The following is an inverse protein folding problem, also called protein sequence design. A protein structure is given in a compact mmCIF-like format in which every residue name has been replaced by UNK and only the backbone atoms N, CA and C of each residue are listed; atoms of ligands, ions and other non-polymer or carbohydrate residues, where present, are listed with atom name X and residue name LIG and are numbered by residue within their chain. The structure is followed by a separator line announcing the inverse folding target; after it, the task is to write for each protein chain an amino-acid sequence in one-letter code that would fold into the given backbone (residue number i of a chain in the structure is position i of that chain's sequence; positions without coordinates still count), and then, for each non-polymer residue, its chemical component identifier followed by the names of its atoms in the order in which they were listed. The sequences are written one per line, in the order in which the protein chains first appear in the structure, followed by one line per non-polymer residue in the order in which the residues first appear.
data_IF_523093828493
#
_entry.id   IF_523093828493
#
_cell.length_a   1.000
_cell.length_b   1.000
_cell.length_c   1.000
_cell.angle_alpha   90.00
_cell.angle_beta   90.00
_cell.angle_gamma   90.00
#
_symmetry.space_group_name_H-M   'P 1'
#
loop_
_entity.id
_entity.type
_entity.pdbx_description
1 polymer ?
#
# COMPACT_ATOMS: atom_id res chain seq x y z
N UNK A 1 39.35 63.71 51.86
CA UNK A 1 39.05 65.17 51.37
C UNK A 1 37.47 65.30 51.04
N UNK A 2 36.28 66.07 51.85
CA UNK A 2 35.34 66.65 51.48
C UNK A 2 34.07 65.55 51.70
N UNK A 3 33.23 64.93 52.12
CA UNK A 3 32.13 65.54 52.88
C UNK A 3 31.07 66.77 52.41
N UNK A 4 30.15 66.06 52.08
CA UNK A 4 29.16 67.10 52.39
C UNK A 4 27.37 65.94 52.48
N UNK A 5 26.95 65.68 52.78
CA UNK A 5 25.98 66.18 53.89
C UNK A 5 24.24 65.44 53.53
N UNK A 6 23.88 65.13 54.73
CA UNK A 6 22.21 64.62 54.44
C UNK A 6 21.13 65.80 54.40
N UNK A 7 20.66 65.13 53.85
CA UNK A 7 18.88 66.06 53.84
C UNK A 7 17.87 65.02 54.15
N UNK A 8 17.52 64.71 55.53
CA UNK A 8 15.70 63.91 55.55
C UNK A 8 14.88 65.38 55.74
N UNK A 9 13.97 65.10 54.77
CA UNK A 9 12.61 65.35 55.25
C UNK A 9 11.16 64.66 54.93
N UNK A 10 9.97 64.90 55.80
CA UNK A 10 9.34 63.87 56.50
C UNK A 10 8.18 63.47 55.27
N UNK A 11 7.64 62.53 56.25
CA UNK A 11 6.27 61.61 55.66
C UNK A 11 5.13 62.86 55.73
N UNK A 12 4.33 62.16 54.50
CA UNK A 12 2.82 62.78 55.06
C UNK A 12 1.60 61.40 54.38
N UNK A 13 1.22 61.06 55.27
CA UNK A 13 0.29 60.28 55.38
C UNK A 13 -0.97 60.61 54.23
N UNK A 14 -1.02 59.16 53.63
CA UNK A 14 -2.37 59.61 52.66
C UNK A 14 -3.38 58.49 52.89
N UNK A 15 -4.07 58.35 53.75
CA UNK A 15 -5.45 57.63 54.20
C UNK A 15 -6.12 57.13 52.92
N UNK A 16 -5.52 56.06 52.00
CA UNK A 16 -6.69 55.61 51.11
C UNK A 16 -7.28 54.36 51.00
N UNK A 17 -8.87 55.13 50.71
CA UNK A 17 -9.89 53.82 51.38
C UNK A 17 -9.80 52.81 50.10
N UNK A 18 -9.79 51.51 51.07
CA UNK A 18 -9.82 50.31 49.95
C UNK A 18 -11.60 50.32 49.78
N UNK A 19 -11.93 50.53 48.29
CA UNK A 19 -13.39 49.83 47.92
C UNK A 19 -12.80 48.46 47.08
N UNK A 20 -13.57 47.64 48.33
CA UNK A 20 -13.77 45.73 47.41
C UNK A 20 -14.53 46.15 46.34
N UNK A 21 -14.29 46.38 45.08
CA UNK A 21 -15.65 45.67 44.06
C UNK A 21 -15.28 44.21 43.67
N UNK A 22 -15.86 43.49 44.30
CA UNK A 22 -16.56 42.32 43.81
C UNK A 22 -16.85 41.87 42.83
N UNK A 23 -16.07 41.78 41.21
CA UNK A 23 -16.02 41.12 39.92
C UNK A 23 -17.04 39.78 40.15
N UNK A 24 -17.71 39.57 40.48
CA UNK A 24 -18.49 37.74 39.93
C UNK A 24 -18.46 38.14 38.39
N UNK A 25 -17.27 37.03 38.34
CA UNK A 25 -16.81 36.81 36.70
C UNK A 25 -18.03 35.08 36.79
N UNK A 26 -18.79 35.65 35.94
CA UNK A 26 -19.93 35.01 35.39
C UNK A 26 -19.12 33.93 33.99
N UNK A 27 -17.90 32.53 34.87
CA UNK A 27 -17.34 31.55 33.74
C UNK A 27 -18.83 31.32 33.10
N UNK A 28 -19.48 31.76 31.91
CA UNK A 28 -19.87 30.97 31.04
C UNK A 28 -19.26 29.84 30.30
N UNK A 29 -19.26 28.81 30.55
CA UNK A 29 -18.81 27.32 29.67
C UNK A 29 -19.08 27.17 28.74
N UNK A 30 -19.16 28.04 27.85
CA UNK A 30 -19.32 27.65 25.99
C UNK A 30 -18.24 26.13 25.80
N UNK A 31 -19.15 25.34 26.08
CA UNK A 31 -18.72 24.21 25.54
C UNK A 31 -18.62 24.48 23.94
N UNK A 32 -17.87 24.29 23.12
CA UNK A 32 -17.74 24.49 21.80
C UNK A 32 -17.53 22.77 22.16
N UNK A 33 -18.82 22.47 21.15
CA UNK A 33 -19.01 21.45 20.16
C UNK A 33 -17.30 21.86 19.31
N UNK A 34 -16.69 20.76 19.53
CA UNK A 34 -15.91 20.92 17.96
C UNK A 34 -17.04 19.97 17.27
N UNK A 35 -16.86 20.90 16.35
CA UNK A 35 -17.85 19.97 15.29
C UNK A 35 -16.94 19.03 14.71
N UNK A 36 -17.70 18.10 14.82
CA UNK A 36 -16.63 16.87 13.85
C UNK A 36 -16.41 17.40 12.58
N UNK A 37 -14.97 17.42 11.72
CA UNK A 37 -14.59 17.73 10.40
C UNK A 37 -15.07 16.87 9.68
N UNK A 38 -16.04 16.96 8.41
CA UNK A 38 -16.75 15.71 8.29
C UNK A 38 -15.45 15.06 7.59
N UNK A 39 -15.57 13.51 8.18
CA UNK A 39 -14.09 12.47 7.95
C UNK A 39 -14.23 12.75 6.12
N UNK A 40 -13.39 12.73 5.97
CA UNK A 40 -13.16 12.02 4.10
C UNK A 40 -12.88 10.70 4.73
N UNK A 41 -13.70 10.20 4.66
CA UNK A 41 -14.04 8.53 4.78
C UNK A 41 -13.25 7.63 3.65
N UNK A 42 -11.94 7.46 3.86
CA UNK A 42 -10.97 6.66 2.59
C UNK A 42 -12.28 5.48 1.99
N UNK A 43 -12.77 5.90 1.03
CA UNK A 43 -13.52 4.66 0.52
C UNK A 43 -12.33 3.62 0.50
N UNK A 44 -12.31 2.44 1.27
CA UNK A 44 -11.40 1.29 0.92
C UNK A 44 -11.84 1.07 -1.14
N UNK A 45 -11.19 0.40 -1.47
CA UNK A 45 -11.08 -0.29 -2.87
C UNK A 45 -10.75 -1.44 -2.64
N UNK A 46 -10.75 -2.83 -3.92
CA UNK A 46 -10.61 -3.94 -4.09
C UNK A 46 -9.27 -4.15 -4.63
N UNK A 47 -8.36 -4.67 -4.82
CA UNK A 47 -7.53 -5.64 -5.33
C UNK A 47 -7.74 -6.84 -5.19
N UNK A 48 -7.53 -7.51 -6.57
CA UNK A 48 -7.81 -9.14 -7.19
C UNK A 48 -6.09 -9.60 -7.02
N UNK A 49 -5.77 -10.45 -6.04
CA UNK A 49 -4.98 -11.19 -5.88
C UNK A 49 -4.80 -12.31 -6.68
N UNK A 50 -3.42 -11.90 -7.28
CA UNK A 50 -3.28 -12.65 -8.38
C UNK A 50 -4.41 -12.52 -9.59
N UNK A 51 -5.39 -11.85 -9.92
CA UNK A 51 -6.15 -11.45 -10.83
C UNK A 51 -7.88 -11.87 -10.19
N UNK A 52 -8.63 -11.86 -10.79
CA UNK A 52 -9.88 -13.01 -10.46
C UNK A 52 -9.95 -14.20 -10.58
N UNK A 53 -8.95 -15.23 -9.82
CA UNK A 53 -8.77 -16.36 -10.18
C UNK A 53 -9.33 -17.36 -10.00
N UNK A 54 -9.94 -17.35 -8.91
CA UNK A 54 -11.03 -17.72 -8.27
C UNK A 54 -12.64 -18.20 -8.81
N UNK A 55 -12.53 -18.16 -9.76
CA UNK A 55 -13.28 -18.72 -10.60
C UNK A 55 -13.65 -19.49 -12.33
N UNK A 56 -14.86 -20.02 -12.59
CA UNK A 56 -14.56 -21.03 -13.91
C UNK A 56 -13.62 -20.57 -14.52
N UNK A 57 -12.94 -21.02 -14.95
CA UNK A 57 -11.92 -21.26 -16.39
C UNK A 57 -11.04 -19.88 -16.20
N UNK A 58 -10.76 -19.44 -15.08
CA UNK A 58 -9.83 -18.84 -14.53
C UNK A 58 -8.47 -19.57 -14.01
N UNK A 59 -7.27 -18.99 -13.46
CA UNK A 59 -6.42 -19.31 -13.09
C UNK A 59 -5.49 -18.43 -11.99
N UNK A 60 -4.61 -18.72 -11.20
CA UNK A 60 -3.94 -17.58 -10.78
C UNK A 60 -2.71 -17.19 -11.44
N UNK A 61 -2.51 -15.58 -11.76
CA UNK A 61 -2.02 -15.06 -12.61
C UNK A 61 -1.99 -15.30 -14.46
N UNK A 62 -3.35 -15.81 -14.61
CA UNK A 62 -3.53 -16.28 -16.18
C UNK A 62 -4.10 -14.66 -16.67
N UNK A 63 -4.26 -14.41 -18.20
CA UNK A 63 -4.27 -13.53 -18.72
C UNK A 63 -6.09 -13.67 -18.60
N UNK A 64 -6.36 -14.89 -18.31
CA UNK A 64 -7.91 -14.65 -17.98
C UNK A 64 -8.24 -14.10 -16.81
N UNK A 65 -7.61 -14.34 -15.59
CA UNK A 65 -8.08 -13.58 -14.66
C UNK A 65 -7.71 -12.56 -14.43
N UNK A 66 -6.87 -12.04 -15.34
CA UNK A 66 -6.65 -10.27 -15.26
C UNK A 66 -8.00 -9.79 -16.35
N UNK A 67 -8.52 -10.23 -17.48
CA UNK A 67 -9.21 -9.84 -17.68
C UNK A 67 -10.58 -9.41 -16.91
N UNK A 68 -11.00 -10.90 -16.13
CA UNK A 68 -11.59 -10.83 -15.19
C UNK A 68 -11.60 -10.26 -14.30
N UNK A 69 -10.62 -10.25 -13.66
CA UNK A 69 -10.57 -8.46 -12.73
C UNK A 69 -11.32 -7.19 -13.24
N UNK A 70 -10.58 -7.30 -14.63
CA UNK A 70 -11.08 -5.95 -15.25
C UNK A 70 -12.37 -5.87 -15.77
N UNK A 71 -13.02 -7.27 -15.72
CA UNK A 71 -14.77 -7.05 -15.97
C UNK A 71 -15.53 -6.59 -14.99
N UNK A 72 -15.57 -7.31 -13.77
CA UNK A 72 -15.61 -7.05 -12.29
C UNK A 72 -15.86 -5.39 -12.02
N UNK A 73 -14.71 -4.57 -12.62
CA UNK A 73 -14.55 -3.38 -12.11
C UNK A 73 -13.50 -3.21 -10.87
N UNK A 74 -12.86 -3.83 -10.41
CA UNK A 74 -12.10 -3.95 -9.41
C UNK A 74 -11.11 -2.71 -9.23
N UNK A 75 -10.24 -1.89 -8.48
CA UNK A 75 -9.49 -1.19 -8.34
C UNK A 75 -8.36 -1.57 -9.00
N UNK A 76 -7.65 -2.35 -8.51
CA UNK A 76 -6.54 -3.20 -9.35
C UNK A 76 -6.53 -4.97 -9.38
N UNK A 77 -5.76 -5.15 -10.08
CA UNK A 77 -5.37 -6.80 -10.52
C UNK A 77 -3.95 -6.68 -10.26
N UNK A 78 -3.64 -7.79 -9.12
CA UNK A 78 -2.38 -7.83 -8.47
C UNK A 78 -1.90 -9.11 -9.50
N UNK A 79 -0.05 -9.15 -9.89
CA UNK A 79 0.35 -10.28 -10.61
C UNK A 79 1.82 -10.15 -9.73
N UNK A 80 2.46 -11.31 -10.05
CA UNK A 80 3.96 -11.60 -9.53
C UNK A 80 4.78 -11.43 -10.44
N UNK A 81 5.56 -11.26 -11.00
CA UNK A 81 6.67 -10.72 -12.02
C UNK A 81 7.90 -11.63 -11.36
N UNK A 82 8.88 -12.46 -12.07
CA UNK A 82 9.69 -13.10 -12.14
C UNK A 82 10.86 -12.87 -13.13
N UNK A 83 11.98 -12.38 -12.61
CA UNK A 83 13.31 -12.40 -13.79
C UNK A 83 13.62 -13.77 -14.09
N UNK A 84 13.87 -14.45 -15.45
CA UNK A 84 14.45 -15.32 -15.39
C UNK A 84 15.74 -15.27 -16.53
N UNK A 85 16.74 -16.68 -16.40
CA UNK A 85 18.03 -16.29 -16.51
C UNK A 85 18.87 -15.64 -17.61
N UNK A 86 17.29 -15.85 -18.63
CA UNK A 86 17.67 -15.79 -20.17
C UNK A 86 17.48 -13.93 -20.06
N UNK A 87 16.95 -13.75 -19.00
CA UNK A 87 16.52 -12.05 -18.72
C UNK A 87 14.85 -11.91 -19.67
N UNK A 88 14.05 -12.76 -19.98
CA UNK A 88 12.95 -12.00 -19.76
C UNK A 88 12.00 -12.24 -18.58
N UNK A 89 10.68 -11.73 -18.47
CA UNK A 89 9.98 -11.66 -17.64
C UNK A 89 8.89 -12.82 -17.56
N UNK A 90 8.21 -13.49 -16.38
CA UNK A 90 7.15 -14.17 -16.54
C UNK A 90 6.96 -14.16 -15.54
N UNK A 91 5.24 -14.21 -15.49
CA UNK A 91 4.57 -14.09 -14.15
C UNK A 91 3.38 -14.96 -13.62
N UNK A 92 4.38 -15.48 -12.32
CA UNK A 92 3.91 -16.60 -11.56
C UNK A 92 4.05 -16.60 -10.71
N UNK A 93 3.57 -17.23 -9.10
CA UNK A 93 3.71 -16.76 -7.48
C UNK A 93 4.53 -17.72 -7.02
N UNK A 94 5.19 -18.74 -7.13
CA UNK A 94 5.88 -19.58 -6.86
C UNK A 94 7.33 -19.56 -7.09
N UNK A 95 8.06 -19.43 -6.45
CA UNK A 95 9.68 -19.63 -6.75
C UNK A 95 10.09 -20.77 -7.70
N UNK A 96 8.73 -22.06 -7.49
CA UNK A 96 9.17 -23.28 -8.24
C UNK A 96 8.06 -23.72 -9.25
N UNK A 97 7.68 -24.20 -10.04
CA UNK A 97 6.71 -24.98 -10.96
C UNK A 97 7.44 -26.77 -10.96
N UNK A 98 6.68 -27.90 -11.14
CA UNK A 98 6.78 -29.16 -11.23
C UNK A 98 5.89 -29.34 -12.98
N UNK A 99 7.04 -29.92 -13.55
CA UNK A 99 6.61 -30.60 -14.87
C UNK A 99 7.39 -31.66 -14.97
N UNK A 100 6.00 -32.59 -15.76
CA UNK A 100 6.77 -34.08 -15.95
C UNK A 100 7.41 -34.72 -14.35
N UNK A 101 7.56 -34.49 -12.92
CA UNK A 101 7.85 -34.99 -11.75
C UNK A 101 9.05 -34.11 -11.57
N UNK A 102 9.68 -32.97 -12.95
CA UNK A 102 10.59 -32.37 -12.28
C UNK A 102 10.11 -31.22 -11.47
N UNK A 103 11.03 -30.51 -10.92
CA UNK A 103 10.83 -29.44 -10.26
C UNK A 103 11.79 -28.42 -10.89
N UNK A 104 11.21 -27.47 -11.73
CA UNK A 104 11.73 -26.17 -12.11
C UNK A 104 11.88 -24.94 -11.28
N UNK A 105 12.64 -24.60 -10.82
CA UNK A 105 12.81 -23.49 -10.28
C UNK A 105 13.37 -21.83 -11.73
N UNK A 106 11.79 -21.16 -11.05
CA UNK A 106 11.76 -19.95 -12.11
C UNK A 106 12.51 -18.94 -12.59
N UNK A 107 13.81 -18.38 -11.24
CA UNK A 107 15.11 -17.61 -11.55
C UNK A 107 16.35 -19.01 -12.42
N UNK A 108 16.20 -20.12 -12.38
CA UNK A 108 16.75 -20.81 -13.11
C UNK A 108 16.26 -21.32 -14.25
N UNK A 109 15.78 -21.40 -14.68
CA UNK A 109 14.71 -22.06 -16.03
C UNK A 109 14.44 -20.99 -16.82
N UNK A 110 14.89 -20.95 -18.17
CA UNK A 110 15.03 -20.01 -19.67
C UNK A 110 13.09 -19.98 -19.96
N UNK A 111 12.76 -18.78 -19.91
CA UNK A 111 11.52 -18.23 -20.14
C UNK A 111 11.29 -19.52 -21.52
N UNK A 112 11.71 -19.59 -22.27
CA UNK A 112 11.27 -20.90 -23.30
C UNK A 112 10.91 -22.07 -22.98
N UNK A 113 11.54 -22.87 -21.82
CA UNK A 113 10.77 -23.62 -21.03
C UNK A 113 9.20 -23.07 -20.33
N UNK A 114 9.58 -22.41 -19.56
CA UNK A 114 8.55 -21.84 -18.32
C UNK A 114 6.92 -21.87 -19.07
N UNK A 115 6.85 -20.54 -20.18
CA UNK A 115 5.62 -20.50 -21.21
C UNK A 115 5.12 -21.63 -21.85
N UNK A 116 5.69 -23.05 -21.26
CA UNK A 116 4.96 -24.22 -21.72
C UNK A 116 4.35 -24.64 -21.13
N UNK A 117 4.50 -24.46 -19.46
CA UNK A 117 4.07 -24.75 -18.41
C UNK A 117 2.57 -24.64 -18.48
N UNK A 118 1.51 -25.29 -18.25
CA UNK A 118 0.19 -24.88 -18.46
C UNK A 118 -0.14 -24.77 -16.87
N UNK A 119 -0.99 -23.71 -16.86
CA UNK A 119 -2.10 -23.53 -15.77
C UNK A 119 -2.96 -24.37 -15.54
N UNK A 120 -4.02 -23.95 -14.44
CA UNK A 120 -4.80 -24.89 -14.33
C UNK A 120 -6.36 -24.93 -14.85
N UNK A 121 -6.47 -23.88 -15.60
CA UNK A 121 -7.70 -23.48 -16.83
C UNK A 121 -6.88 -23.20 -17.96
N UNK A 122 -5.57 -24.01 -18.04
CA UNK A 122 -4.81 -24.49 -19.72
C UNK A 122 -4.36 -23.55 -20.12
N UNK A 123 -4.27 -22.69 -20.02
CA UNK A 123 -3.25 -20.99 -20.42
C UNK A 123 -2.09 -22.03 -19.94
N UNK A 124 -1.11 -20.96 -20.38
CA UNK A 124 0.18 -21.49 -19.94
C UNK A 124 0.99 -20.18 -19.16
N UNK A 125 1.90 -20.27 -18.45
CA UNK A 125 2.43 -19.31 -17.96
C UNK A 125 2.99 -18.20 -18.61
N UNK A 126 2.22 -17.04 -18.41
CA UNK A 126 2.17 -15.65 -19.52
C UNK A 126 3.90 -15.13 -19.22
N UNK A 127 4.24 -14.36 -20.30
CA UNK A 127 5.37 -13.82 -20.37
C UNK A 127 4.97 -12.20 -19.91
N UNK A 128 6.05 -11.71 -18.91
CA UNK A 128 5.16 -10.07 -18.50
C UNK A 128 4.76 -9.19 -19.62
N UNK A 129 5.26 -9.06 -20.60
CA UNK A 129 5.04 -8.42 -21.99
C UNK A 129 3.64 -9.29 -22.81
N UNK A 130 3.62 -10.53 -23.01
CA UNK A 130 2.15 -10.95 -22.91
C UNK A 130 0.79 -10.24 -22.04
N UNK A 131 1.23 -10.24 -20.78
CA UNK A 131 0.23 -9.60 -19.36
C UNK A 131 0.45 -8.24 -19.51
N UNK A 132 1.27 -7.40 -20.02
CA UNK A 132 0.83 -5.89 -20.14
C UNK A 132 0.23 -5.88 -21.90
N UNK A 133 0.46 -6.44 -22.57
CA UNK A 133 -0.36 -6.60 -24.27
C UNK A 133 -2.12 -6.69 -24.04
N UNK A 134 -2.41 -7.77 -23.22
CA UNK A 134 -3.51 -8.08 -22.52
C UNK A 134 -4.35 -6.90 -21.40
N UNK A 135 -3.33 -6.31 -20.74
CA UNK A 135 -3.70 -5.00 -19.63
C UNK A 135 -3.85 -4.02 -20.37
N UNK A 136 -3.49 -3.56 -21.57
CA UNK A 136 -3.52 -2.25 -22.47
C UNK A 136 -5.33 -2.34 -23.07
N UNK A 137 -5.36 -3.57 -22.90
CA UNK A 137 -7.02 -3.51 -23.25
C UNK A 137 -8.24 -3.52 -22.54
N UNK A 138 -8.15 -3.86 -20.89
CA UNK A 138 -8.18 -3.54 -19.79
C UNK A 138 -8.51 -2.16 -19.41
N UNK A 139 -9.57 -1.32 -19.12
CA UNK A 139 -9.75 0.17 -19.04
C UNK A 139 -10.39 0.59 -17.48
N UNK A 140 -11.03 -0.77 -16.62
CA UNK A 140 -11.24 -0.07 -15.21
C UNK A 140 -10.21 -0.16 -14.21
N UNK A 141 -9.33 -1.26 -14.55
CA UNK A 141 -8.45 -1.69 -13.48
C UNK A 141 -7.27 -1.17 -13.17
N UNK A 142 -6.13 -0.87 -12.37
CA UNK A 142 -4.79 -0.67 -12.59
C UNK A 142 -4.17 -2.11 -12.39
N UNK A 143 -2.81 -2.19 -12.87
CA UNK A 143 -2.11 -3.12 -12.14
C UNK A 143 -1.02 -2.92 -11.07
N UNK A 144 -1.12 -3.99 -10.18
CA UNK A 144 -0.18 -4.21 -9.01
C UNK A 144 0.76 -5.10 -9.08
N UNK A 145 1.77 -4.48 -9.66
CA UNK A 145 3.10 -5.30 -9.71
C UNK A 145 3.87 -5.87 -8.81
N UNK A 146 3.59 -6.92 -7.99
CA UNK A 146 4.75 -7.52 -7.16
C UNK A 146 6.11 -8.20 -8.04
N UNK A 147 7.38 -7.27 -7.47
CA UNK A 147 8.18 -7.56 -8.21
C UNK A 147 9.34 -9.12 -6.72
N UNK A 148 8.83 -10.12 -7.36
CA UNK A 148 9.39 -11.35 -6.56
C UNK A 148 11.02 -11.57 -7.15
N UNK A 149 11.53 -11.88 -6.02
CA UNK A 149 12.86 -11.78 -5.54
C UNK A 149 13.05 -12.73 -4.63
N UNK A 150 13.96 -14.40 -5.22
CA UNK A 150 13.79 -15.84 -4.07
C UNK A 150 14.92 -15.25 -3.59
N UNK A 151 15.85 -14.12 -3.62
CA UNK A 151 16.76 -14.35 -2.64
C UNK A 151 17.58 -13.09 -2.08
N UNK A 152 17.74 -12.65 -1.17
CA UNK A 152 18.69 -11.15 -1.05
C UNK A 152 19.33 -11.12 -1.96
N UNK A 153 19.34 -10.93 -3.43
CA UNK A 153 20.28 -10.12 -3.89
C UNK A 153 20.22 -9.45 -4.59
N UNK A 154 21.06 -8.48 -3.97
CA UNK A 154 20.85 -7.09 -4.50
C UNK A 154 21.17 -6.40 -5.77
N UNK A 155 21.86 -7.32 -6.64
CA UNK A 155 21.87 -7.13 -8.04
C UNK A 155 20.17 -7.37 -8.90
N UNK A 156 20.04 -8.30 -8.59
CA UNK A 156 19.32 -9.16 -9.09
C UNK A 156 18.17 -8.37 -8.79
N UNK A 157 17.55 -7.74 -8.02
CA UNK A 157 17.12 -6.80 -7.52
C UNK A 157 16.50 -5.81 -8.14
N UNK A 158 17.89 -5.24 -8.47
CA UNK A 158 17.84 -4.30 -8.89
C UNK A 158 17.54 -4.37 -10.45
N UNK A 159 17.89 -5.18 -11.35
CA UNK A 159 18.01 -5.66 -12.68
C UNK A 159 16.50 -5.59 -12.68
N UNK A 160 15.75 -6.91 -11.97
CA UNK A 160 14.46 -6.79 -12.19
C UNK A 160 13.54 -5.70 -12.27
N UNK A 161 13.48 -4.64 -11.21
CA UNK A 161 13.03 -3.38 -10.96
C UNK A 161 13.66 -2.51 -12.02
N UNK A 162 14.49 -2.62 -12.69
CA UNK A 162 14.82 -1.59 -13.59
C UNK A 162 14.20 -2.24 -15.00
N UNK A 163 14.02 -3.86 -15.33
CA UNK A 163 13.50 -4.11 -16.35
C UNK A 163 11.89 -4.06 -16.65
N UNK A 164 11.33 -4.21 -15.18
CA UNK A 164 10.14 -3.84 -15.43
C UNK A 164 9.80 -2.72 -15.37
N UNK A 165 10.24 -1.69 -14.96
CA UNK A 165 10.24 -0.27 -15.18
C UNK A 165 10.35 0.31 -17.14
N UNK A 166 11.29 -0.55 -17.23
CA UNK A 166 11.50 -0.34 -18.80
C UNK A 166 9.82 -0.68 -19.78
N UNK A 167 9.71 -2.26 -19.63
CA UNK A 167 8.68 -2.60 -20.14
C UNK A 167 7.49 -1.88 -19.95
N UNK A 168 7.04 -1.58 -18.50
CA UNK A 168 5.66 -0.43 -18.42
C UNK A 168 5.83 0.86 -18.90
N UNK A 169 7.34 1.26 -19.24
CA UNK A 169 7.45 2.46 -19.72
C UNK A 169 7.27 2.38 -21.30
N UNK A 170 7.50 1.34 -22.11
CA UNK A 170 8.13 0.63 -23.36
C UNK A 170 6.42 0.54 -24.12
N UNK A 171 5.49 -0.24 -22.63
CA UNK A 171 3.87 -0.25 -22.85
C UNK A 171 3.01 0.81 -22.76
N UNK A 172 3.98 2.41 -22.08
CA UNK A 172 2.75 3.27 -22.21
C UNK A 172 1.49 3.38 -21.15
N UNK A 173 2.17 2.67 -19.96
CA UNK A 173 1.39 2.09 -18.96
C UNK A 173 1.39 2.96 -16.95
N UNK A 174 2.95 3.74 -17.08
CA UNK A 174 3.27 3.90 -16.44
C UNK A 174 2.27 4.61 -15.36
N UNK A 175 1.32 5.47 -15.95
CA UNK A 175 0.11 6.23 -14.95
C UNK A 175 -0.82 4.83 -14.68
N UNK A 176 -1.00 4.02 -14.85
CA UNK A 176 -1.57 2.63 -14.83
C UNK A 176 -1.41 1.80 -13.83
N UNK A 177 0.22 1.70 -13.27
CA UNK A 177 0.50 0.67 -12.44
C UNK A 177 1.18 1.37 -11.42
N UNK A 178 1.15 0.16 -10.53
CA UNK A 178 1.63 -0.20 -8.97
C UNK A 178 2.42 -0.23 -8.82
N UNK A 179 3.35 -0.48 -7.73
CA UNK A 179 4.65 -1.78 -7.49
C UNK A 179 4.58 -2.06 -5.97
N UNK A 180 4.75 -3.58 -5.70
CA UNK A 180 4.71 -4.10 -4.71
C UNK A 180 5.64 -5.13 -4.09
N UNK A 181 6.83 -5.12 -3.36
CA UNK A 181 7.34 -6.30 -2.88
C UNK A 181 8.06 -6.34 -1.61
N UNK A 182 8.18 -7.67 -1.15
CA UNK A 182 9.05 -8.05 0.04
C UNK A 182 10.20 -7.89 0.36
N UNK A 183 11.08 -7.46 -1.00
CA UNK A 183 12.94 -7.18 -1.31
C UNK A 183 12.71 -5.57 -0.94
N UNK A 184 13.67 -4.89 0.08
CA UNK A 184 13.95 -3.68 -0.18
C UNK A 184 14.79 -3.35 -1.02
N UNK A 185 15.83 -4.07 -1.22
CA UNK A 185 16.83 -3.45 -2.38
C UNK A 185 15.59 -3.30 -3.80
N UNK A 186 14.78 -3.95 -3.80
CA UNK A 186 14.13 -3.96 -5.13
C UNK A 186 13.41 -2.92 -5.11
N UNK A 187 12.56 -2.68 -3.98
CA UNK A 187 11.89 -1.11 -3.49
C UNK A 187 12.80 -0.01 -3.77
N UNK A 188 13.85 -0.09 -2.84
CA UNK A 188 15.09 1.15 -3.04
C UNK A 188 14.94 1.72 -4.66
N UNK A 189 15.30 0.27 -5.34
CA UNK A 189 16.02 0.66 -7.04
C UNK A 189 14.59 1.54 -7.72
N UNK A 190 13.14 0.76 -7.06
CA UNK A 190 12.25 1.22 -8.10
C UNK A 190 12.51 2.93 -7.78
N UNK A 191 11.96 3.22 -6.80
CA UNK A 191 12.40 4.59 -5.76
C UNK A 191 13.37 5.67 -6.76
N UNK A 192 14.40 4.64 -6.63
CA UNK A 192 15.47 5.63 -7.09
C UNK A 192 15.78 6.09 -8.87
N UNK A 193 14.87 4.69 -9.67
CA UNK A 193 14.66 4.83 -10.87
C UNK A 193 13.27 5.85 -11.37
N UNK A 194 12.30 5.78 -10.24
CA UNK A 194 11.09 6.44 -10.30
C UNK A 194 10.60 6.98 -9.34
N UNK A 195 10.85 7.97 -8.66
CA UNK A 195 10.26 8.31 -7.88
C UNK A 195 8.82 8.75 -7.51
N UNK A 196 8.58 9.01 -8.60
CA UNK A 196 7.13 9.27 -8.94
C UNK A 196 5.87 7.71 -8.67
N UNK A 197 6.80 7.07 -8.74
CA UNK A 197 5.85 5.84 -8.60
C UNK A 197 5.27 5.36 -7.47
N UNK A 198 4.05 4.66 -7.35
CA UNK A 198 3.48 4.35 -6.30
C UNK A 198 3.81 3.22 -5.93
N UNK A 199 4.42 2.74 -4.84
CA UNK A 199 5.46 1.49 -4.06
C UNK A 199 4.80 1.34 -2.63
N UNK A 200 4.64 0.31 -2.10
CA UNK A 200 4.20 -0.20 -0.90
C UNK A 200 5.42 -0.93 -0.90
N UNK A 201 5.47 -1.46 0.46
CA UNK A 201 6.29 -2.51 1.12
C UNK A 201 5.54 -3.91 1.38
N UNK A 202 6.16 -4.98 1.37
CA UNK A 202 5.40 -6.19 1.94
C UNK A 202 5.43 -7.02 3.34
N UNK A 203 6.61 -6.87 3.54
CA UNK A 203 7.39 -7.55 4.69
C UNK A 203 6.82 -7.69 5.86
N UNK A 204 6.31 -6.26 6.47
CA UNK A 204 5.33 -5.92 7.32
C UNK A 204 6.68 -6.30 9.02
N UNK A 205 7.79 -5.93 8.83
CA UNK A 205 8.71 -6.27 9.72
C UNK A 205 9.12 -4.73 9.90
N UNK A 206 9.10 -3.72 9.36
CA UNK A 206 9.49 -2.34 9.47
C UNK A 206 7.86 -1.85 9.69
N UNK A 207 7.84 -0.22 10.57
CA UNK A 207 7.00 0.24 10.85
C UNK A 207 6.79 1.60 9.66
N UNK A 208 5.31 1.70 10.06
CA UNK A 208 5.24 2.65 8.84
C UNK A 208 5.59 3.92 8.77
N UNK A 209 6.15 4.73 9.96
CA UNK A 209 6.85 5.72 10.18
C UNK A 209 8.27 6.09 9.55
N UNK A 210 8.74 4.44 9.82
CA UNK A 210 10.46 4.31 8.97
C UNK A 210 10.38 4.12 7.67
N UNK A 211 9.42 3.72 7.20
CA UNK A 211 9.01 3.88 5.65
C UNK A 211 8.78 5.02 4.48
N UNK A 212 8.64 5.93 5.30
CA UNK A 212 8.14 7.04 5.00
C UNK A 212 9.33 8.18 4.33
N UNK A 213 10.28 8.10 5.09
CA UNK A 213 11.51 8.53 4.97
C UNK A 213 12.56 8.12 3.94
N UNK A 214 11.94 6.32 3.12
CA UNK A 214 12.72 5.76 2.71
C UNK A 214 12.50 6.23 1.00
N UNK A 215 10.77 6.76 0.94
CA UNK A 215 10.16 6.98 -0.22
C UNK A 215 9.22 6.18 -0.78
N UNK A 216 8.67 5.47 0.32
CA UNK A 216 7.26 4.61 -0.09
C UNK A 216 6.20 5.22 -0.02
N UNK A 217 5.26 5.30 -0.84
CA UNK A 217 3.53 5.60 -1.17
C UNK A 217 3.34 4.54 -0.08
N UNK A 218 3.21 3.91 0.71
CA UNK A 218 2.07 3.14 1.08
C UNK A 218 3.06 1.66 1.46
N UNK A 219 1.75 1.32 2.74
CA UNK A 219 2.51 -0.37 2.75
C UNK A 219 1.49 -1.01 2.79
N UNK A 220 1.44 -2.52 2.23
CA UNK A 220 0.67 -3.67 1.75
C UNK A 220 1.27 -4.66 2.77
N UNK A 221 0.82 -4.85 4.21
CA UNK A 221 0.72 -5.84 4.98
C UNK A 221 0.21 -6.78 5.48
N UNK A 222 0.70 -8.17 5.62
CA UNK A 222 -0.67 -9.53 5.99
C UNK A 222 -1.55 -8.88 7.10
N UNK A 223 -2.71 -9.43 6.83
CA UNK A 223 -3.87 -8.80 8.21
C UNK A 223 -3.25 -9.29 9.65
N UNK A 224 -2.83 -10.51 9.77
CA UNK A 224 -2.18 -10.96 10.73
C UNK A 224 -1.18 -9.78 11.75
N UNK A 225 -0.48 -9.56 10.66
CA UNK A 225 0.84 -8.29 11.08
C UNK A 225 -0.31 -7.01 10.90
N UNK A 226 -1.04 -6.17 11.08
CA UNK A 226 -1.51 -5.49 11.11
C UNK A 226 -2.87 -5.65 12.26
N UNK A 227 -3.18 -6.97 12.71
CA UNK A 227 -3.91 -7.10 13.80
C UNK A 227 -3.20 -6.73 14.87
N UNK A 228 -1.93 -7.69 14.91
CA UNK A 228 -1.14 -7.61 16.22
C UNK A 228 -0.58 -5.93 16.33
N UNK A 229 0.05 -5.07 15.03
CA UNK A 229 0.34 -3.80 15.47
C UNK A 229 -1.13 -2.71 14.95
N UNK A 230 -1.96 -2.76 15.69
CA UNK A 230 -3.31 -1.71 15.58
C UNK A 230 -2.78 -0.61 15.19
N UNK A 231 -1.82 0.12 16.54
CA UNK A 231 -1.54 1.64 16.02
C UNK A 231 -0.74 1.71 14.54
N UNK A 232 -0.26 0.57 14.05
CA UNK A 232 0.49 0.77 12.40
C UNK A 232 -0.57 1.54 11.25
N UNK A 233 -2.32 1.67 11.79
CA UNK A 233 -3.01 1.90 10.79
C UNK A 233 -2.81 3.90 11.24
N UNK A 234 -2.80 4.07 12.36
CA UNK A 234 -2.33 5.19 12.46
C UNK A 234 -1.42 6.18 12.28
N UNK A 235 -0.12 5.53 12.57
CA UNK A 235 1.47 5.85 12.32
C UNK A 235 1.55 5.61 10.72
N UNK A 236 0.91 4.47 9.79
CA UNK A 236 0.38 5.12 8.39
C UNK A 236 0.02 6.19 7.85
N UNK A 237 -1.39 6.68 8.59
CA UNK A 237 -2.36 7.66 7.96
C UNK A 237 -1.15 8.79 8.52
N UNK A 238 -0.35 8.68 9.55
CA UNK A 238 0.12 10.25 10.21
C UNK A 238 1.52 10.47 9.01
N UNK A 239 1.58 9.51 8.86
CA UNK A 239 3.05 9.42 7.78
C UNK A 239 2.32 10.03 6.36
N UNK A 240 1.20 10.09 5.78
CA UNK A 240 0.44 9.82 4.73
C UNK A 240 0.80 8.54 3.76
N UNK A 241 1.05 7.51 4.26
CA UNK A 241 0.90 6.25 3.44
C UNK A 241 -0.48 5.81 3.55
N UNK A 242 -0.48 5.41 1.88
CA UNK A 242 -1.50 4.41 1.66
C UNK A 242 -1.73 3.23 2.00
N UNK A 243 -2.70 2.48 2.92
CA UNK A 243 -2.50 0.95 3.60
C UNK A 243 -3.23 0.47 2.72
N UNK A 244 -2.70 -1.35 2.31
CA UNK A 244 -3.10 -2.01 1.81
C UNK A 244 -2.86 -3.34 2.93
N UNK A 245 -3.87 -4.17 2.82
CA UNK A 245 -3.68 -5.60 3.44
C UNK A 245 -4.38 -6.80 2.73
N UNK A 246 -3.63 -7.96 2.93
CA UNK A 246 -3.57 -8.52 1.99
C UNK A 246 -3.39 -10.13 3.20
N UNK A 247 -3.88 -11.39 3.08
CA UNK A 247 -4.45 -11.58 1.94
C UNK A 247 -5.54 -11.87 2.75
N UNK A 248 -6.72 -10.93 2.30
CA UNK A 248 -7.94 -10.99 3.11
C UNK A 248 -9.13 -11.19 2.60
N UNK A 249 -9.50 -12.93 2.59
CA UNK A 249 -10.62 -13.62 2.02
C UNK A 249 -11.86 -13.82 3.27
N UNK A 250 -11.85 -13.63 4.36
CA UNK A 250 -12.58 -14.01 5.45
C UNK A 250 -13.64 -12.04 5.41
N UNK A 251 -14.78 -12.77 5.57
CA UNK A 251 -15.85 -11.42 5.61
C UNK A 251 -15.94 -10.51 6.91
N UNK A 252 -15.87 -11.27 7.80
CA UNK A 252 -15.37 -10.42 9.18
C UNK A 252 -14.08 -9.35 9.28
N UNK A 253 -12.84 -9.70 8.26
CA UNK A 253 -11.70 -9.07 8.42
C UNK A 253 -11.94 -8.14 7.41
N UNK A 254 -12.59 -8.10 6.24
CA UNK A 254 -12.77 -7.31 5.60
C UNK A 254 -13.84 -6.20 6.06
N UNK A 255 -15.11 -6.10 6.92
CA UNK A 255 -15.33 -5.91 7.49
C UNK A 255 -14.95 -4.70 8.51
N UNK A 256 -13.84 -5.59 9.45
CA UNK A 256 -12.84 -5.14 10.10
C UNK A 256 -12.28 -4.01 9.97
N UNK A 257 -11.45 -4.11 8.45
CA UNK A 257 -10.70 -3.13 7.94
C UNK A 257 -11.05 -2.19 7.09
N UNK A 258 -12.48 -2.65 6.90
CA UNK A 258 -13.45 -0.89 6.04
C UNK A 258 -13.46 -0.84 7.08
N UNK A 259 -13.86 -0.61 8.65
CA UNK A 259 -14.21 0.04 9.85
C UNK A 259 -12.82 0.69 10.27
N UNK A 260 -11.69 0.30 10.07
CA UNK A 260 -10.69 0.95 10.08
C UNK A 260 -10.29 1.72 8.79
N UNK A 261 -10.67 1.96 8.16
CA UNK A 261 -10.43 2.61 7.18
C UNK A 261 -9.16 2.63 6.00
N UNK A 262 -8.68 1.29 5.70
CA UNK A 262 -7.63 1.04 4.99
C UNK A 262 -8.13 1.53 3.68
N UNK A 263 -6.86 2.16 2.25
CA UNK A 263 -7.30 2.61 1.01
C UNK A 263 -7.77 1.24 0.39
N UNK A 264 -7.07 -0.06 0.75
CA UNK A 264 -6.89 -1.06 -0.35
C UNK A 264 -7.54 -2.69 0.07
N UNK A 265 -7.74 -3.26 0.03
CA UNK A 265 -8.07 -4.71 0.40
C UNK A 265 -7.63 -5.91 -0.66
N UNK A 266 -6.32 -6.50 -0.42
CA UNK A 266 -5.87 -7.59 -1.31
C UNK A 266 -6.90 -9.19 -1.49
N UNK A 267 -7.39 -9.50 -2.01
CA UNK A 267 -8.17 -10.65 -1.93
C UNK A 267 -8.52 -11.71 -2.74
N UNK A 268 -8.55 -12.58 -2.97
CA UNK A 268 -8.98 -14.02 -3.57
C UNK A 268 -10.46 -13.85 -3.72
N UNK A 269 -11.14 -13.44 -2.98
CA UNK A 269 -12.85 -13.23 -3.38
C UNK A 269 -13.45 -11.49 -3.30
N UNK A 270 -13.08 -10.78 -4.22
CA UNK A 270 -13.09 -9.75 -5.10
C UNK A 270 -14.46 -9.77 -4.87
N UNK A 271 -15.91 -10.42 -5.59
CA UNK A 271 -16.95 -9.86 -5.81
C UNK A 271 -17.02 -9.75 -4.05
N UNK A 272 -16.86 -10.77 -3.73
CA UNK A 272 -17.42 -10.99 -1.86
C UNK A 272 -17.46 -9.48 -1.13
N UNK A 273 -16.16 -8.69 -1.43
CA UNK A 273 -15.91 -7.71 -0.86
C UNK A 273 -16.38 -6.57 -1.57
N UNK A 274 -16.57 -6.14 -2.75
CA UNK A 274 -17.69 -5.45 -3.66
C UNK A 274 -18.95 -5.16 -3.29
N UNK A 275 -19.57 -6.92 -2.78
CA UNK A 275 -20.90 -6.53 -2.06
C UNK A 275 -20.74 -6.37 -0.65
N UNK A 276 -19.87 -6.36 0.35
CA UNK A 276 -19.48 -5.73 1.89
C UNK A 276 -19.59 -4.74 1.58
N UNK A 277 -18.99 -3.52 0.80
CA UNK A 277 -18.61 -2.38 0.32
C UNK A 277 -20.10 -1.74 0.11
N UNK A 278 -20.79 -2.30 -0.72
CA UNK A 278 -22.28 -1.65 -0.88
C UNK A 278 -23.06 -1.53 -0.38
N UNK A 279 -22.95 -2.17 1.39
CA UNK A 279 -23.47 -1.98 2.65
C UNK A 279 -23.35 -1.29 3.46
N UNK A 280 -21.88 -0.09 3.17
CA UNK A 280 -21.38 0.80 3.47
C UNK A 280 -21.81 2.23 2.99
N UNK A 281 -21.99 1.90 1.65
CA UNK A 281 -22.57 2.91 0.54
C UNK A 281 -23.56 3.88 0.98
N UNK A 282 -24.59 3.21 2.34
CA UNK A 282 -26.01 3.51 2.44
C UNK A 282 -26.14 4.85 3.53
#
# INVERSE_FOLDING_TARGET
MTCHHIMIRPARNLTLLFAVITILALFSSRSTAIAATPSNQIKTQVIAHRGYWDTPGSAQNSLTSLRKADSIGVYGSECDVYLCPDGELVVHHDDRVTEGGDTLYIERTPSSILKRIKLSNGETIPTFDAYLDVFKSCQKTKLIIELKVSKNDKVQSGILAAKILAKVKEAGLESRVEYITFNLDALHKLIELNPQAKTAYLSGNIAPAELKPQGCTGIDYDISTMKRNEVWFDEARQAGLEINVWMVNNPDDMRYLIEKGVNYITTDKPELLQSILKEYDK
#
